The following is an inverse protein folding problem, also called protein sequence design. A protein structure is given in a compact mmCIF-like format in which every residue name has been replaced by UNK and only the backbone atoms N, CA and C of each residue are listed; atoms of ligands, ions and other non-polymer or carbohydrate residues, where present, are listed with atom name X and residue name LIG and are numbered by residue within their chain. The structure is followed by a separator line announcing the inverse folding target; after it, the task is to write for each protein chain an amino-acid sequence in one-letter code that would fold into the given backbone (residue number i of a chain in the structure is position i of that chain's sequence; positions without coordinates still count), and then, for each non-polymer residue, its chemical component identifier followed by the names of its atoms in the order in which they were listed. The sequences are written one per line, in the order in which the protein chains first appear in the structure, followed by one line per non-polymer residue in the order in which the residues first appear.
data_IF_697711369457
#
_entry.id   IF_697711369457
#
_cell.length_a   1.000
_cell.length_b   1.000
_cell.length_c   1.000
_cell.angle_alpha   90.00
_cell.angle_beta   90.00
_cell.angle_gamma   90.00
#
_symmetry.space_group_name_H-M   'P 1'
#
loop_
_entity.id
_entity.type
_entity.pdbx_description
1 polymer ?
#
# COMPACT_ATOMS: atom_id res chain seq x y z
N UNK A 1 -1.78 -23.71 -2.53
CA UNK A 1 -1.10 -22.62 -1.83
C UNK A 1 -0.08 -22.64 -1.66
N UNK A 2 0.84 -21.40 -1.69
CA UNK A 2 2.40 -21.62 -1.28
C UNK A 2 2.34 -21.35 0.10
N UNK A 3 1.33 -21.59 1.33
CA UNK A 3 1.31 -21.80 2.51
C UNK A 3 1.49 -20.21 3.24
N UNK A 4 1.33 -19.32 2.60
CA UNK A 4 1.12 -17.98 3.47
C UNK A 4 0.32 -17.10 4.01
N UNK A 5 -0.01 -16.11 4.73
CA UNK A 5 -1.07 -16.06 5.53
C UNK A 5 -1.05 -14.28 5.15
N UNK A 6 -2.81 -13.63 4.94
CA UNK A 6 -3.18 -12.99 4.15
C UNK A 6 -1.63 -11.82 5.06
N UNK A 7 -1.18 -11.89 6.17
CA UNK A 7 -0.36 -10.60 6.79
C UNK A 7 1.20 -11.05 6.41
N UNK A 8 1.39 -11.92 6.01
CA UNK A 8 2.45 -12.01 4.94
C UNK A 8 2.76 -11.07 3.52
N UNK A 9 0.97 -10.94 2.93
CA UNK A 9 1.12 -9.85 2.15
C UNK A 9 0.75 -8.65 1.97
N UNK A 10 1.36 -7.74 1.27
CA UNK A 10 1.73 -6.45 1.05
C UNK A 10 1.02 -5.77 -0.05
N UNK A 11 -0.39 -5.04 -0.43
CA UNK A 11 -0.59 -4.61 -1.66
C UNK A 11 -0.19 -3.02 -2.11
N UNK A 12 0.13 -2.97 -2.88
CA UNK A 12 0.48 -1.58 -3.22
C UNK A 12 0.60 -0.95 -4.39
N UNK A 13 -0.30 -0.01 -4.30
CA UNK A 13 -1.31 0.31 -5.39
C UNK A 13 -1.18 2.39 -5.72
N UNK A 14 -1.28 2.94 -6.41
CA UNK A 14 -1.27 4.39 -6.67
C UNK A 14 -2.62 5.05 -6.67
N UNK A 15 -3.89 4.13 -6.48
CA UNK A 15 -5.01 4.13 -6.91
C UNK A 15 -6.21 4.01 -5.81
N UNK A 16 -7.22 4.59 -5.82
CA UNK A 16 -8.38 4.86 -4.62
C UNK A 16 -8.84 3.03 -5.04
N UNK A 17 -8.84 2.47 -6.20
CA UNK A 17 -9.19 1.37 -6.60
C UNK A 17 -8.54 0.00 -6.02
N UNK A 18 -7.46 0.97 -6.08
CA UNK A 18 -6.60 -0.53 -5.45
C UNK A 18 -6.55 -0.75 -3.74
N UNK A 19 -7.11 0.13 -3.16
CA UNK A 19 -7.60 -0.30 -2.42
C UNK A 19 -8.16 -1.61 -1.75
N UNK A 20 -8.89 -1.99 -2.79
CA UNK A 20 -10.48 -2.80 -3.00
C UNK A 20 -9.33 -4.43 -3.38
N UNK A 21 -8.40 -4.28 -3.58
CA UNK A 21 -7.21 -5.57 -3.89
C UNK A 21 -6.69 -5.82 -2.46
N UNK A 22 -6.67 -5.14 -1.85
CA UNK A 22 -6.39 -5.57 -0.42
C UNK A 22 -7.21 -6.81 0.34
N UNK A 23 -6.31 -7.70 0.58
CA UNK A 23 -6.13 -9.17 0.83
C UNK A 23 -7.05 -8.73 2.69
N UNK A 24 -8.31 -9.15 2.68
CA UNK A 24 -8.77 -8.63 4.33
C UNK A 24 -7.76 -9.56 5.12
N UNK A 25 -6.42 -8.90 6.17
CA UNK A 25 -5.73 -9.40 6.97
C UNK A 25 -4.50 -9.12 6.34
N UNK A 26 -4.11 -8.78 5.52
CA UNK A 26 -3.04 -8.10 4.70
C UNK A 26 -2.87 -6.68 5.00
N UNK A 27 -1.38 -6.46 4.43
CA UNK A 27 -1.49 -4.78 4.45
C UNK A 27 -1.91 -4.16 3.15
N UNK A 28 -1.65 -2.57 3.20
CA UNK A 28 -1.73 -1.83 2.40
C UNK A 28 -0.95 -0.41 2.26
N UNK A 29 0.12 -0.17 0.85
CA UNK A 29 0.53 0.75 1.07
C UNK A 29 0.26 1.37 -0.33
N UNK A 30 0.17 2.75 -0.08
CA UNK A 30 -0.15 3.79 -1.07
C UNK A 30 1.37 4.61 -1.89
N UNK A 31 1.15 3.89 -2.65
CA UNK A 31 2.95 4.38 -3.53
C UNK A 31 2.52 5.36 -4.35
N UNK A 32 3.16 6.81 -4.26
CA UNK A 32 3.39 7.92 -5.82
C UNK A 32 1.39 8.62 -6.21
N UNK A 33 0.73 8.71 -5.08
CA UNK A 33 -0.40 8.71 -5.24
C UNK A 33 -0.52 10.64 -5.72
N UNK A 34 -0.82 10.30 -7.43
CA UNK A 34 -0.72 11.58 -8.15
C UNK A 34 -2.30 12.52 -8.29
N UNK A 35 -3.42 11.94 -7.81
CA UNK A 35 -4.66 12.27 -8.22
C UNK A 35 -5.41 12.63 -6.15
N UNK A 36 -6.00 13.86 -6.06
CA UNK A 36 -6.28 13.99 -4.45
C UNK A 36 -7.32 13.50 -4.45
N UNK A 37 -8.54 12.71 -5.24
CA UNK A 37 -9.26 11.46 -4.65
C UNK A 37 -8.45 10.03 -4.30
N UNK A 38 -6.85 9.40 -4.86
CA UNK A 38 -6.29 8.59 -3.68
C UNK A 38 -5.79 8.96 -2.76
N UNK A 39 -5.30 10.32 -2.76
CA UNK A 39 -4.45 10.86 -1.30
C UNK A 39 -5.93 11.22 -0.38
N UNK A 40 -6.73 11.41 -0.72
CA UNK A 40 -7.97 11.68 0.43
C UNK A 40 -8.84 10.12 1.11
N UNK A 41 -8.15 9.18 -0.30
CA UNK A 41 -9.01 7.71 0.16
C UNK A 41 -8.19 7.02 0.73
N UNK A 42 -6.86 7.39 0.69
CA UNK A 42 -5.82 6.69 1.57
C UNK A 42 -5.46 7.31 3.15
N UNK A 43 -5.73 8.55 3.23
CA UNK A 43 -5.48 9.21 4.42
C UNK A 43 -7.10 8.48 5.12
N UNK A 44 -8.19 8.48 4.53
CA UNK A 44 -8.81 7.73 4.81
C UNK A 44 -8.93 6.54 5.46
N UNK A 45 -7.66 5.87 5.01
CA UNK A 45 -7.89 4.48 5.23
C UNK A 45 -6.86 4.24 6.19
N UNK A 46 -6.18 5.31 6.35
CA UNK A 46 -4.67 5.34 7.88
C UNK A 46 -3.94 4.21 7.26
N UNK A 47 -3.94 4.20 6.29
CA UNK A 47 -2.86 3.34 5.60
C UNK A 47 -1.29 4.36 5.57
N UNK A 48 -0.25 3.80 5.22
CA UNK A 48 1.25 4.51 4.78
C UNK A 48 1.36 4.90 3.65
N UNK A 49 1.08 5.81 3.18
CA UNK A 49 2.04 6.80 1.92
C UNK A 49 2.86 7.59 1.31
N UNK A 50 3.66 6.67 0.71
CA UNK A 50 4.88 7.09 -0.07
C UNK A 50 4.86 8.29 -1.29
N UNK A 51 5.14 9.31 -1.28
CA UNK A 51 5.04 10.30 -2.17
C UNK A 51 6.56 10.47 -3.43
N UNK A 52 7.18 9.46 -3.20
CA UNK A 52 8.16 9.17 -3.93
C UNK A 52 8.56 8.66 -5.35
N UNK A 53 9.14 8.69 -6.25
CA UNK A 53 9.17 7.98 -7.84
C UNK A 53 10.00 6.62 -7.65
N UNK A 54 10.83 6.39 -6.33
CA UNK A 54 11.76 5.66 -6.25
C UNK A 54 10.73 4.72 -5.30
N UNK A 55 10.70 3.18 -5.69
CA UNK A 55 10.07 2.67 -5.07
C UNK A 55 10.65 1.65 -4.07
N UNK A 56 11.86 1.63 -3.98
CA UNK A 56 12.46 1.23 -2.78
C UNK A 56 12.51 2.14 -1.64
N UNK A 57 11.62 3.09 -2.06
CA UNK A 57 11.36 3.95 -0.56
C UNK A 57 9.91 3.63 0.17
N UNK A 58 9.65 2.05 0.00
CA UNK A 58 8.23 1.24 0.70
C UNK A 58 9.45 0.17 1.68
N UNK A 59 10.71 0.27 1.42
CA UNK A 59 11.84 -0.40 2.45
C UNK A 59 11.23 -0.42 4.01
N UNK A 60 11.45 0.98 4.61
CA UNK A 60 11.14 0.86 5.68
C UNK A 60 9.51 0.28 6.44
N UNK A 61 8.61 0.43 5.36
CA UNK A 61 7.14 -0.23 5.93
C UNK A 61 7.17 -1.62 5.34
N UNK A 62 7.98 -2.06 4.87
CA UNK A 62 8.19 -3.62 4.82
C UNK A 62 9.24 -4.12 5.62
N UNK A 63 9.95 -3.74 6.76
CA UNK A 63 11.04 -4.10 7.48
C UNK A 63 12.32 -4.22 7.19
N UNK A 64 12.45 -3.93 5.62
CA UNK A 64 13.95 -4.12 4.97
C UNK A 64 15.04 -2.98 4.92
N UNK A 65 16.11 -3.41 4.93
CA UNK A 65 17.32 -2.34 5.29
C UNK A 65 17.58 -1.92 4.18
#
# INVERSE_FOLDING_TARGET
MQGFEAGDCVSVGDSEMDLSMQVEGSRFIGFNPTRESSKSAFAAAGIPVVSEKNLLSIKPYLGLK
#
